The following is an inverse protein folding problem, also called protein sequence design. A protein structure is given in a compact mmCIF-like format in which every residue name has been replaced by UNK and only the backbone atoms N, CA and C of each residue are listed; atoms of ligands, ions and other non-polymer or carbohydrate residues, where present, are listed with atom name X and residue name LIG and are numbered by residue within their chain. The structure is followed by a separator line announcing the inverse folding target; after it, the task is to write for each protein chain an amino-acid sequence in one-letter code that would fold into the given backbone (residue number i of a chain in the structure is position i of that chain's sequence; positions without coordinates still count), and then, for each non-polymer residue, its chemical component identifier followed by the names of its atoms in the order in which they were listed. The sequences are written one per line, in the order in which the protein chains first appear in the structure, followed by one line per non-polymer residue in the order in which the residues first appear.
data_IF_732905512399
#
_entry.id   IF_732905512399
#
_cell.length_a   1.000
_cell.length_b   1.000
_cell.length_c   1.000
_cell.angle_alpha   90.00
_cell.angle_beta   90.00
_cell.angle_gamma   90.00
#
_symmetry.space_group_name_H-M   'P 1'
#
loop_
_entity.id
_entity.type
_entity.pdbx_description
1 polymer ?
#
# COMPACT_ATOMS: atom_id res chain seq x y z
N UNK A 1 10.65 -16.69 5.41
CA UNK A 1 10.51 -16.32 7.07
C UNK A 1 9.59 -17.46 7.80
N UNK A 2 9.48 -17.36 8.95
CA UNK A 2 8.54 -18.00 10.28
C UNK A 2 7.05 -17.64 9.54
N UNK A 3 5.64 -18.31 10.02
CA UNK A 3 4.69 -18.49 9.84
C UNK A 3 4.36 -17.32 11.05
N UNK A 4 5.15 -17.08 11.74
CA UNK A 4 5.21 -15.89 12.75
C UNK A 4 5.03 -14.70 12.58
N UNK A 5 6.49 -14.22 12.04
CA UNK A 5 7.11 -13.15 10.76
C UNK A 5 6.13 -12.34 10.48
N UNK A 6 5.74 -13.53 9.58
CA UNK A 6 4.60 -13.16 8.13
C UNK A 6 3.03 -12.68 8.86
N UNK A 7 2.64 -13.23 9.96
CA UNK A 7 1.29 -13.07 10.30
C UNK A 7 1.78 -11.61 10.86
N UNK A 8 2.83 -11.35 11.27
CA UNK A 8 2.68 -9.84 12.36
C UNK A 8 2.79 -8.81 11.71
N UNK A 9 3.13 -9.15 10.14
CA UNK A 9 3.16 -7.80 9.15
C UNK A 9 1.92 -7.29 8.81
N UNK A 10 0.84 -8.71 8.27
CA UNK A 10 -0.39 -8.76 8.04
C UNK A 10 -1.00 -7.67 8.91
N UNK A 11 -0.85 -8.12 10.57
CA UNK A 11 -1.73 -7.42 11.41
C UNK A 11 -1.28 -6.12 11.56
N UNK A 12 -0.03 -5.49 11.24
CA UNK A 12 0.10 -3.86 10.93
C UNK A 12 -0.45 -3.76 9.72
N UNK A 13 -0.56 -4.44 8.72
CA UNK A 13 -0.91 -3.91 7.15
C UNK A 13 -2.82 -3.65 7.77
N UNK A 14 -3.09 -4.52 8.48
CA UNK A 14 -4.64 -4.54 8.89
C UNK A 14 -4.95 -3.39 9.78
N UNK A 15 -3.91 -2.94 10.89
CA UNK A 15 -4.04 -1.45 10.61
C UNK A 15 -3.77 -0.32 10.43
N UNK A 16 -2.84 -0.27 9.26
CA UNK A 16 -2.81 0.52 8.17
C UNK A 16 -3.70 0.76 7.79
N UNK A 17 -4.75 -0.23 7.37
CA UNK A 17 -6.04 -0.07 6.57
C UNK A 17 -7.12 0.17 7.61
N UNK A 18 -7.06 -0.15 8.60
CA UNK A 18 -7.85 0.49 9.20
C UNK A 18 -7.94 1.56 9.51
N UNK A 19 -6.67 2.63 9.93
CA UNK A 19 -6.91 4.19 9.86
C UNK A 19 -7.44 4.67 8.45
N UNK A 20 -6.84 3.88 7.45
CA UNK A 20 -7.30 4.85 6.60
C UNK A 20 -8.74 4.69 6.35
N UNK A 21 -9.48 3.40 6.82
CA UNK A 21 -10.66 2.97 6.71
C UNK A 21 -12.01 3.74 7.23
N UNK A 22 -11.61 3.74 8.59
CA UNK A 22 -12.31 5.02 9.59
C UNK A 22 -11.79 6.77 9.03
N UNK A 23 -10.96 6.74 8.25
CA UNK A 23 -10.23 7.94 7.89
C UNK A 23 -11.75 8.09 6.73
N UNK A 24 -11.39 7.93 5.50
CA UNK A 24 -12.54 7.38 4.30
C UNK A 24 -13.96 7.39 4.93
N UNK A 25 -14.10 7.17 6.20
CA UNK A 25 -16.00 6.06 6.21
C UNK A 25 -16.48 7.68 7.08
N UNK A 26 -15.42 7.96 8.02
CA UNK A 26 -16.03 9.48 8.56
C UNK A 26 -15.84 10.59 7.53
N UNK A 27 -15.25 10.43 6.50
CA UNK A 27 -15.39 11.66 5.33
C UNK A 27 -16.86 11.06 4.61
N UNK A 28 -17.28 10.12 4.24
CA UNK A 28 -18.16 9.67 3.26
C UNK A 28 -19.74 10.13 4.42
N UNK A 29 -19.56 9.67 5.59
CA UNK A 29 -20.80 9.99 6.62
C UNK A 29 -20.93 11.46 7.02
N UNK A 30 -19.81 12.26 6.53
CA UNK A 30 -19.75 13.84 7.55
C UNK A 30 -20.68 14.72 5.92
N UNK A 31 -21.52 14.06 5.53
CA UNK A 31 -22.47 14.68 4.82
C UNK A 31 -23.58 15.61 5.82
N UNK A 32 -23.69 14.67 6.94
CA UNK A 32 -24.49 15.39 7.93
C UNK A 32 -23.39 17.27 8.43
N UNK A 33 -22.42 17.17 8.25
CA UNK A 33 -21.70 18.13 8.50
C UNK A 33 -21.86 19.63 7.51
N UNK A 34 -22.90 19.98 7.28
CA UNK A 34 -23.34 21.26 6.59
C UNK A 34 -23.35 21.66 5.14
N UNK A 35 -21.63 20.94 3.99
CA UNK A 35 -21.17 20.75 2.85
C UNK A 35 -20.74 19.49 2.45
N UNK A 36 -20.36 18.67 3.56
CA UNK A 36 -20.03 17.46 3.37
C UNK A 36 -17.95 17.49 2.86
N UNK A 37 -17.11 16.34 2.97
CA UNK A 37 -15.74 16.53 2.63
C UNK A 37 -15.32 17.14 1.26
N UNK A 38 -15.93 16.81 0.68
CA UNK A 38 -14.97 17.37 -1.03
C UNK A 38 -15.36 18.69 -1.05
N UNK A 39 -16.59 19.65 -0.34
CA UNK A 39 -16.47 20.98 -0.26
C UNK A 39 -15.93 21.70 0.53
N UNK A 40 -15.44 20.74 2.26
CA UNK A 40 -14.95 21.53 2.55
C UNK A 40 -13.16 21.25 2.75
N UNK A 41 -12.74 20.24 2.05
CA UNK A 41 -10.95 20.44 1.03
C UNK A 41 -11.27 21.33 0.64
N UNK A 42 -12.05 21.36 -0.64
CA UNK A 42 -12.06 22.93 -1.42
C UNK A 42 -12.18 24.09 -1.01
N UNK A 43 -12.64 24.53 -0.12
CA UNK A 43 -12.31 25.76 0.69
C UNK A 43 -11.08 25.82 1.51
N UNK A 44 -10.95 24.70 2.53
CA UNK A 44 -9.37 24.51 3.19
C UNK A 44 -7.78 24.68 1.76
N UNK A 45 -7.96 24.12 0.81
CA UNK A 45 -7.00 24.31 -0.37
C UNK A 45 -7.12 25.45 -0.93
N UNK A 46 -8.26 26.46 -0.32
CA UNK A 46 -8.56 27.80 -1.26
C UNK A 46 -7.63 28.79 0.21
N UNK A 47 -7.83 28.53 1.25
CA UNK A 47 -7.13 29.16 2.32
C UNK A 47 -5.86 29.35 2.46
N UNK A 48 -5.36 28.00 2.37
CA UNK A 48 -4.07 27.29 3.27
C UNK A 48 -3.21 27.33 2.43
N UNK A 49 -2.78 27.91 1.00
CA UNK A 49 -1.53 27.68 0.11
C UNK A 49 -0.63 28.67 0.84
N UNK A 50 -0.47 29.32 1.75
CA UNK A 50 0.21 30.00 2.22
C UNK A 50 1.34 29.52 3.12
N UNK A 51 2.75 28.95 2.76
CA UNK A 51 3.72 28.85 3.37
C UNK A 51 4.07 27.39 3.47
N UNK A 52 3.75 27.08 2.16
CA UNK A 52 3.82 25.75 1.57
C UNK A 52 5.19 26.09 0.59
N UNK A 53 5.75 24.94 0.35
CA UNK A 53 7.14 24.88 -0.57
C UNK A 53 6.17 25.61 -2.30
N UNK A 54 6.93 26.44 -2.94
CA UNK A 54 6.57 27.42 -3.80
C UNK A 54 6.49 26.09 -5.27
N UNK A 55 6.71 24.89 -5.18
CA UNK A 55 6.26 23.66 -6.23
C UNK A 55 5.24 23.24 -6.08
N UNK A 56 4.90 22.95 -4.76
CA UNK A 56 3.93 22.59 -4.70
C UNK A 56 2.61 23.18 -4.86
N UNK A 57 2.92 24.80 -3.99
CA UNK A 57 1.55 25.57 -4.77
C UNK A 57 1.34 25.77 -6.03
N UNK A 58 2.38 25.96 -6.97
CA UNK A 58 1.88 25.68 -7.90
C UNK A 58 1.50 24.76 -8.60
N UNK A 59 1.37 23.42 -8.13
CA UNK A 59 0.92 21.89 -8.97
C UNK A 59 -0.71 22.56 -7.70
N UNK A 60 -0.55 22.59 -6.94
CA UNK A 60 -1.92 22.50 -6.49
C UNK A 60 -2.56 23.80 -7.09
N UNK A 61 -2.28 24.78 -7.40
CA UNK A 61 -2.90 26.08 -8.16
C UNK A 61 -3.21 25.63 -9.81
N UNK A 62 -2.68 25.19 -10.69
CA UNK A 62 -2.49 24.81 -11.71
C UNK A 62 -3.73 23.24 -11.49
N UNK A 63 -2.94 22.22 -10.93
CA UNK A 63 -4.41 21.13 -11.14
C UNK A 63 -4.98 20.86 -10.59
N UNK A 64 -4.88 20.52 -8.77
CA UNK A 64 -5.94 20.92 -7.42
C UNK A 64 -6.87 21.44 -7.74
N UNK A 65 -6.56 22.89 -7.17
CA UNK A 65 -7.30 23.60 -6.64
C UNK A 65 -8.55 23.66 -7.95
N UNK A 66 -8.43 23.71 -9.32
CA UNK A 66 -9.25 24.05 -10.01
C UNK A 66 -10.32 22.71 -10.16
N UNK A 67 -9.87 21.95 -10.14
CA UNK A 67 -10.83 20.44 -9.76
C UNK A 67 -11.08 19.89 -7.98
N UNK A 68 -10.53 20.69 -6.89
CA UNK A 68 -10.97 20.47 -5.97
C UNK A 68 -12.15 19.86 -4.68
N UNK A 69 -13.16 19.77 -5.68
CA UNK A 69 -14.59 18.72 -4.90
C UNK A 69 -14.58 17.50 -5.32
N UNK A 70 -13.62 17.51 -6.90
CA UNK A 70 -13.29 15.82 -7.92
C UNK A 70 -12.60 15.63 -6.79
N UNK A 71 -11.15 16.10 -6.14
CA UNK A 71 -10.21 15.33 -5.87
C UNK A 71 -10.81 15.09 -4.37
N UNK A 72 -11.63 15.78 -3.76
CA UNK A 72 -12.31 15.55 -2.60
C UNK A 72 -13.00 14.32 -2.23
N UNK A 73 -13.84 13.98 -3.53
CA UNK A 73 -14.45 12.33 -4.19
C UNK A 73 -13.65 11.79 -3.83
N UNK A 74 -12.45 11.79 -4.42
CA UNK A 74 -11.25 10.78 -5.02
C UNK A 74 -10.45 10.59 -3.94
N UNK A 75 -10.25 11.32 -2.49
CA UNK A 75 -9.48 11.28 -1.29
C UNK A 75 -10.43 10.40 -0.67
N UNK A 76 -12.11 10.49 -0.28
CA UNK A 76 -12.91 9.81 0.78
C UNK A 76 -13.41 8.33 -0.16
N UNK A 77 -13.65 8.35 -1.37
CA UNK A 77 -13.65 6.93 -1.46
C UNK A 77 -11.87 6.53 -1.95
N UNK A 78 -10.84 6.68 -2.19
CA UNK A 78 -9.49 6.48 -2.33
C UNK A 78 -9.26 6.23 -0.52
N UNK A 79 -9.56 6.88 0.02
CA UNK A 79 -9.37 6.12 1.65
C UNK A 79 -9.60 4.99 1.66
N UNK A 80 -10.81 5.11 1.74
CA UNK A 80 -12.15 4.03 1.77
C UNK A 80 -11.80 2.60 1.52
N UNK A 81 -11.91 2.55 0.17
CA UNK A 81 -11.81 1.69 -0.63
C UNK A 81 -10.52 0.87 -0.42
N UNK A 82 -9.11 1.94 -0.75
CA UNK A 82 -8.17 1.38 -0.43
C UNK A 82 -7.67 0.59 1.58
N UNK A 83 -8.09 1.06 2.45
CA UNK A 83 -8.34 0.90 3.63
C UNK A 83 -9.00 -0.66 3.50
N UNK A 84 -10.09 -0.83 2.72
CA UNK A 84 -10.83 -1.80 2.90
C UNK A 84 -10.10 -3.12 2.65
N UNK A 85 -9.63 -2.59 0.82
CA UNK A 85 -8.98 -3.42 0.12
C UNK A 85 -7.21 -4.25 0.65
N UNK A 86 -6.76 -3.30 1.55
CA UNK A 86 -5.37 -3.73 2.57
C UNK A 86 -6.23 -4.60 3.66
N UNK A 87 -7.53 -4.47 4.44
CA UNK A 87 -7.64 -5.28 5.43
C UNK A 87 -8.34 -6.03 4.83
N UNK A 88 -9.21 -6.90 3.53
CA UNK A 88 -9.30 -8.14 3.02
C UNK A 88 -7.97 -8.70 2.72
N UNK A 89 -7.26 -8.35 1.57
CA UNK A 89 -6.03 -8.66 1.54
C UNK A 89 -5.07 -9.94 2.46
N UNK A 90 -5.27 -8.89 3.71
CA UNK A 90 -4.39 -9.15 4.88
C UNK A 90 -4.85 -10.56 5.16
N UNK A 91 -6.04 -10.18 5.52
CA UNK A 91 -7.19 -11.56 6.10
C UNK A 91 -6.46 -12.52 5.39
N UNK A 92 -7.41 -12.50 4.13
CA UNK A 92 -7.58 -13.30 3.24
C UNK A 92 -5.68 -14.12 3.47
N UNK A 93 -4.65 -14.04 3.35
CA UNK A 93 -3.97 -14.17 3.50
C UNK A 93 -3.01 -14.70 4.72
N UNK A 94 -3.62 -14.16 5.97
CA UNK A 94 -3.32 -14.46 7.06
C UNK A 94 -4.42 -16.22 7.77
N UNK A 95 -5.60 -15.90 7.12
CA UNK A 95 -6.78 -16.96 7.55
C UNK A 95 -6.51 -18.49 5.87
N UNK A 96 -6.85 -17.82 4.88
CA UNK A 96 -6.86 -18.86 3.81
C UNK A 96 -5.55 -19.20 3.31
N UNK A 97 -5.16 -20.70 3.09
CA UNK A 97 -3.94 -20.77 2.13
C UNK A 97 -4.66 -21.28 0.91
N UNK A 98 -3.86 -20.01 -0.02
CA UNK A 98 -3.86 -19.86 -1.22
C UNK A 98 -2.98 -20.98 -1.73
N UNK A 99 -3.55 -21.82 -2.50
CA UNK A 99 -3.05 -23.11 -3.24
C UNK A 99 -2.57 -22.49 -4.59
N UNK A 100 -3.49 -21.69 -5.92
CA UNK A 100 -3.66 -20.96 -6.96
C UNK A 100 -2.10 -19.81 -7.04
N UNK A 101 -1.09 -20.16 -7.39
CA UNK A 101 -0.09 -18.78 -7.20
C UNK A 101 -0.67 -17.54 -7.96
N UNK A 102 -1.42 -17.96 -8.89
CA UNK A 102 -2.03 -17.12 -9.93
C UNK A 102 -2.93 -15.81 -8.95
N UNK A 103 -3.79 -16.73 -8.10
CA UNK A 103 -4.67 -15.56 -6.99
C UNK A 103 -3.75 -15.30 -6.18
N UNK A 104 -3.03 -15.83 -5.55
CA UNK A 104 -2.26 -15.37 -4.81
C UNK A 104 -1.28 -13.72 -5.41
N UNK A 105 -0.93 -14.18 -6.34
CA UNK A 105 -0.15 -12.90 -7.05
C UNK A 105 -0.39 -11.70 -7.34
N UNK A 106 -2.47 -11.95 -7.91
CA UNK A 106 -3.58 -10.92 -7.92
C UNK A 106 -3.39 -10.09 -6.56
N UNK A 107 -3.79 -11.24 -5.58
CA UNK A 107 -3.93 -10.16 -4.44
C UNK A 107 -2.93 -9.62 -3.90
N UNK A 108 -1.78 -10.25 -4.36
CA UNK A 108 -0.35 -9.00 -4.12
C UNK A 108 -0.14 -7.91 -4.65
N UNK A 109 -0.41 -7.78 -5.68
CA UNK A 109 -0.74 -6.81 -6.75
C UNK A 109 -1.91 -5.78 -6.36
N UNK A 110 -2.84 -6.15 -6.00
CA UNK A 110 -3.98 -5.67 -5.82
C UNK A 110 -4.04 -4.77 -4.05
N UNK A 111 -3.22 -5.59 -3.22
CA UNK A 111 -2.32 -4.94 -2.09
C UNK A 111 -1.68 -3.82 -2.13
N UNK A 112 -0.55 -4.42 -3.26
CA UNK A 112 0.44 -3.20 -3.78
C UNK A 112 0.03 -1.78 -4.37
N UNK A 113 -1.62 -2.34 -5.09
CA UNK A 113 -1.89 -0.75 -5.42
C UNK A 113 -3.16 -0.42 -4.43
N UNK A 114 -3.57 -1.14 -3.83
CA UNK A 114 -4.26 0.00 -2.26
C UNK A 114 -2.95 0.73 -1.75
N UNK A 115 -1.92 -0.21 -1.68
CA UNK A 115 -1.21 0.67 -0.71
C UNK A 115 -0.15 1.52 -1.25
N UNK A 116 0.26 1.47 -2.92
CA UNK A 116 0.42 3.00 -3.45
C UNK A 116 -0.58 3.79 -3.51
N UNK A 117 -1.49 4.00 -3.80
CA UNK A 117 -2.84 4.96 -3.11
C UNK A 117 -2.84 5.52 -1.88
N UNK A 118 -2.88 4.46 -0.95
CA UNK A 118 -2.40 5.22 0.57
C UNK A 118 -1.20 6.24 0.85
N UNK A 119 -0.23 5.36 0.16
CA UNK A 119 1.16 5.90 0.01
C UNK A 119 1.33 7.52 -0.55
N UNK A 120 0.55 7.77 -1.84
CA UNK A 120 0.28 8.83 -1.88
C UNK A 120 -0.50 10.04 -1.73
N UNK A 121 -1.21 9.18 -0.92
CA UNK A 121 -2.40 10.50 -0.44
C UNK A 121 -1.67 10.74 1.00
N UNK A 122 -0.81 9.93 1.56
CA UNK A 122 -0.27 10.34 3.09
C UNK A 122 0.83 11.10 2.80
N UNK A 123 1.19 11.15 1.53
CA UNK A 123 2.44 12.31 0.91
C UNK A 123 1.96 13.75 0.72
N UNK A 124 0.63 13.48 -0.06
CA UNK A 124 -0.01 14.58 -0.39
C UNK A 124 -0.31 15.27 1.07
N UNK A 125 -1.21 14.54 1.74
CA UNK A 125 -1.30 14.95 3.47
C UNK A 125 -0.44 15.47 4.02
N UNK A 126 0.88 15.22 4.23
CA UNK A 126 2.02 15.50 4.21
C UNK A 126 2.61 16.46 3.96
N UNK A 127 2.89 16.76 3.12
CA UNK A 127 3.09 18.17 2.13
C UNK A 127 2.31 19.24 2.43
N UNK A 128 0.58 19.02 2.13
CA UNK A 128 -0.01 19.96 2.64
C UNK A 128 -0.22 20.63 4.28
N UNK A 129 0.58 19.74 5.10
CA UNK A 129 1.31 20.01 6.33
C UNK A 129 2.33 20.90 6.71
N UNK A 130 2.54 21.30 5.59
CA UNK A 130 4.18 21.66 5.04
C UNK A 130 5.01 21.50 5.78
N UNK A 131 4.96 20.01 5.07
CA UNK A 131 6.38 18.81 4.74
C UNK A 131 7.19 19.12 6.48
N UNK A 132 6.22 18.50 7.79
CA UNK A 132 7.16 19.19 9.01
C UNK A 132 7.96 17.96 9.15
N UNK A 133 9.28 18.00 9.37
CA UNK A 133 10.58 17.37 9.82
C UNK A 133 10.03 16.29 10.29
N UNK A 134 10.33 14.76 9.57
CA UNK A 134 10.30 13.31 10.36
C UNK A 134 10.93 13.39 11.56
N UNK A 135 11.78 14.18 12.13
CA UNK A 135 12.87 14.37 13.22
C UNK A 135 12.23 15.64 13.73
N UNK A 136 12.56 15.30 15.09
CA UNK A 136 12.51 16.27 16.23
C UNK A 136 13.32 17.79 15.74
N UNK A 137 12.22 18.52 16.09
CA UNK A 137 12.80 20.25 15.65
C UNK A 137 12.48 20.40 17.23
N UNK A 138 13.49 20.74 18.24
CA UNK A 138 13.33 20.75 19.90
C UNK A 138 12.84 21.95 20.14
N UNK A 139 11.36 22.26 19.19
CA UNK A 139 10.93 23.68 19.99
C UNK A 139 9.46 23.22 21.17
N UNK A 140 9.33 21.84 21.41
CA UNK A 140 8.69 21.49 22.10
C UNK A 140 9.36 20.29 23.00
N UNK A 141 9.44 20.68 24.67
CA UNK A 141 9.48 19.80 25.71
C UNK A 141 8.69 18.36 25.41
N UNK A 142 7.32 18.35 24.92
CA UNK A 142 6.79 17.22 24.59
C UNK A 142 6.16 16.70 23.29
N UNK A 143 7.01 17.43 22.54
CA UNK A 143 7.30 17.31 21.32
C UNK A 143 7.56 15.85 21.19
N UNK A 144 6.65 15.15 19.65
CA UNK A 144 6.28 13.78 19.23
C UNK A 144 8.07 13.68 19.37
N UNK A 145 8.80 13.14 19.04
CA UNK A 145 10.23 12.14 18.64
C UNK A 145 9.85 12.13 17.39
N UNK A 146 8.45 11.17 16.61
CA UNK A 146 8.29 10.81 15.51
C UNK A 146 6.89 11.38 15.24
N UNK A 147 6.48 11.69 14.52
CA UNK A 147 4.84 12.11 13.99
C UNK A 147 4.14 11.11 13.30
N UNK A 148 3.18 11.08 14.44
CA UNK A 148 1.61 9.61 13.81
C UNK A 148 2.14 10.35 11.99
N UNK A 149 1.87 10.85 11.43
CA UNK A 149 1.62 11.75 10.23
C UNK A 149 3.01 11.21 9.11
N UNK A 150 4.16 11.48 9.61
CA UNK A 150 5.65 11.03 9.24
C UNK A 150 5.73 9.41 9.25
N UNK A 151 5.24 8.69 10.06
CA UNK A 151 5.25 7.58 10.24
C UNK A 151 3.65 6.52 9.23
N UNK A 152 2.81 7.21 9.37
CA UNK A 152 1.32 7.09 7.93
C UNK A 152 2.04 7.03 6.65
N UNK A 153 3.11 8.33 6.43
CA UNK A 153 3.54 8.41 5.41
C UNK A 153 4.43 7.45 4.38
N UNK A 154 5.50 6.95 5.85
CA UNK A 154 7.30 5.83 5.70
C UNK A 154 6.47 4.36 5.54
N UNK A 155 5.44 4.16 6.47
CA UNK A 155 5.03 3.20 6.35
C UNK A 155 4.70 2.22 5.12
N UNK A 156 3.37 2.16 4.14
CA UNK A 156 3.51 1.74 3.04
C UNK A 156 4.04 1.76 2.11
N UNK A 157 5.37 2.74 2.12
CA UNK A 157 6.38 2.40 1.23
C UNK A 157 7.30 1.05 1.60
N UNK A 158 7.27 0.90 2.66
CA UNK A 158 8.24 -0.08 3.62
C UNK A 158 7.04 -1.59 3.07
N UNK A 159 6.13 -1.53 3.35
CA UNK A 159 5.25 -2.40 2.81
C UNK A 159 4.93 -2.60 1.24
N UNK A 160 5.08 -1.58 0.39
CA UNK A 160 5.26 -1.80 -1.24
C UNK A 160 6.46 -2.35 -1.76
N UNK A 161 7.61 -2.43 -1.03
CA UNK A 161 8.93 -2.72 -1.16
C UNK A 161 8.94 -4.50 -0.78
N UNK A 162 8.30 -4.73 0.71
CA UNK A 162 8.10 -5.93 1.49
C UNK A 162 7.24 -6.79 -0.05
N UNK A 163 6.12 -6.17 -0.46
CA UNK A 163 5.53 -6.81 -1.01
C UNK A 163 5.82 -7.16 -2.65
N UNK A 164 6.61 -6.45 -2.93
CA UNK A 164 7.46 -6.42 -4.45
C UNK A 164 8.46 -7.26 -3.99
N UNK A 165 9.37 -7.52 -3.01
CA UNK A 165 10.18 -8.39 -2.68
C UNK A 165 9.54 -10.07 -2.32
N UNK A 166 8.49 -10.30 -1.83
CA UNK A 166 7.87 -11.49 -2.29
C UNK A 166 7.24 -11.75 -3.20
N UNK A 167 6.72 -11.08 -4.20
CA UNK A 167 6.35 -11.60 -5.63
C UNK A 167 7.75 -11.81 -6.36
N UNK A 168 8.67 -11.08 -6.12
CA UNK A 168 10.26 -11.37 -7.18
C UNK A 168 10.50 -12.99 -6.27
N UNK A 169 10.17 -13.22 -4.86
CA UNK A 169 11.32 -14.14 -4.50
C UNK A 169 10.27 -15.69 -5.18
N UNK A 170 8.63 -15.41 -5.39
CA UNK A 170 8.42 -16.19 -5.74
C UNK A 170 8.37 -16.79 -7.02
N UNK A 171 8.77 -16.03 -8.32
CA UNK A 171 9.01 -16.25 -9.66
C UNK A 171 10.19 -17.10 -10.20
N UNK A 172 10.98 -17.05 -8.81
CA UNK A 172 12.44 -17.98 -9.30
C UNK A 172 12.37 -19.62 -9.23
N UNK A 173 10.90 -19.92 -8.90
CA UNK A 173 10.89 -21.39 -8.82
C UNK A 173 9.85 -21.99 -9.66
N UNK A 174 10.28 -21.61 -10.92
CA UNK A 174 9.95 -22.61 -12.48
C UNK A 174 10.91 -23.95 -12.43
N UNK A 175 10.31 -24.90 -12.69
CA UNK A 175 11.32 -26.01 -12.40
C UNK A 175 11.90 -25.91 -13.96
N UNK A 176 13.27 -25.71 -14.04
CA UNK A 176 14.25 -25.91 -15.16
C UNK A 176 13.87 -27.71 -15.75
N UNK A 177 13.30 -28.22 -16.52
CA UNK A 177 13.03 -28.71 -17.32
C UNK A 177 13.90 -29.79 -17.40
N UNK A 178 15.09 -30.16 -16.89
CA UNK A 178 16.19 -30.71 -17.66
C UNK A 178 16.58 -31.74 -17.43
N UNK A 179 15.46 -32.41 -16.47
CA UNK A 179 15.79 -33.82 -15.95
C UNK A 179 15.35 -34.81 -17.03
N UNK A 180 14.67 -34.89 -17.93
CA UNK A 180 14.05 -35.50 -19.14
C UNK A 180 15.84 -36.72 -19.40
N UNK A 181 16.35 -37.61 -18.98
CA UNK A 181 17.11 -38.30 -19.39
C UNK A 181 16.61 -39.68 -20.05
N UNK A 182 16.56 -39.71 -21.26
CA UNK A 182 16.11 -41.07 -21.76
C UNK A 182 17.07 -42.23 -21.35
N UNK A 183 16.39 -43.06 -21.35
CA UNK A 183 16.69 -44.28 -20.66
C UNK A 183 17.28 -45.01 -21.80
N UNK A 184 18.91 -45.33 -21.93
CA UNK A 184 19.63 -45.68 -22.55
C UNK A 184 19.40 -47.60 -22.06
N UNK A 185 18.58 -47.79 -23.33
CA UNK A 185 18.68 -49.85 -23.45
C UNK A 185 20.00 -50.35 -23.53
N UNK A 186 20.01 -51.01 -21.85
CA UNK A 186 21.43 -51.69 -22.61
C UNK A 186 20.91 -53.23 -22.91
N UNK A 187 20.60 -53.33 -24.33
CA UNK A 187 20.68 -55.14 -24.70
C UNK A 187 21.76 -55.61 -24.18
N UNK A 188 21.21 -56.59 -23.02
CA UNK A 188 22.22 -57.83 -22.82
C UNK A 188 21.99 -58.25 -24.03
N UNK A 189 22.93 -58.68 -24.74
CA UNK A 189 23.14 -60.12 -25.47
C UNK A 189 24.16 -60.89 -24.37
N UNK A 190 23.78 -61.59 -24.22
CA UNK A 190 24.17 -63.09 -23.40
C UNK A 190 24.12 -64.15 -24.14
N UNK A 191 25.35 -64.81 -24.61
CA UNK A 191 25.74 -66.18 -24.59
C UNK A 191 25.00 -67.23 -25.79
N UNK A 192 26.14 -67.67 -26.38
CA UNK A 192 26.33 -68.85 -26.67
C UNK A 192 25.15 -69.56 -27.88
N UNK A 193 25.86 -70.26 -29.15
CA UNK A 193 26.32 -71.40 -28.85
C UNK A 193 27.54 -71.70 -30.20
N UNK A 194 28.72 -72.55 -30.10
CA UNK A 194 29.18 -73.69 -31.01
C UNK A 194 30.88 -72.34 -31.65
#
# INVERSE_FOLDING_TARGET
MSRLNRNILYLIQIMLGWEFFVSGWNKLVSVGHKRGFPLQLADALKGQVKGLNGWYINFLKSSVIPHAVSFGYLVEWGETLAGIGLIVCALIFMFKKIEDDRVAKALNILSIIAMVGIAFMSLNFWLMAGAPSFLPGGQDPNGEGFTIDAFLTILPFLFIWWEAVALSGASAKTPSNSQYKPAHYTAQTGSRVH
#
